data_IF_199417865133
#
_entry.id   IF_199417865133
#
_cell.length_a   1.000
_cell.length_b   1.000
_cell.length_c   1.000
_cell.angle_alpha   90.00
_cell.angle_beta   90.00
_cell.angle_gamma   90.00
#
_symmetry.space_group_name_H-M   'P 1'
#
loop_
_entity.id
_entity.type
_entity.pdbx_description
1 polymer ?
#
# COMPACT_ATOMS: atom_id res chain seq x y z
N UNK A 1 15.58 -8.44 -1.85
CA UNK A 1 15.45 -7.30 -0.48
C UNK A 1 16.74 -6.47 -0.55
N UNK A 2 15.94 -4.67 -0.15
CA UNK A 2 17.26 -4.15 0.34
C UNK A 2 18.24 -4.24 1.05
N UNK A 3 19.27 -4.03 0.68
CA UNK A 3 20.44 -4.32 2.19
C UNK A 3 21.43 -2.92 1.82
N UNK A 4 22.36 -2.79 3.18
CA UNK A 4 22.40 -1.22 2.91
C UNK A 4 23.75 -1.02 1.42
N UNK A 5 23.98 -1.99 0.96
CA UNK A 5 24.87 -1.85 -0.64
C UNK A 5 23.28 -1.62 -1.63
N UNK A 6 22.56 -2.27 -1.60
CA UNK A 6 21.11 -2.39 -2.76
C UNK A 6 20.56 -1.18 -2.41
N UNK A 7 20.80 -0.92 -1.23
CA UNK A 7 20.48 0.46 -0.76
C UNK A 7 21.08 2.04 -1.51
N UNK A 8 22.06 1.54 -1.39
CA UNK A 8 22.84 3.16 -2.61
C UNK A 8 22.89 2.97 -3.91
N UNK A 9 22.45 1.89 -4.32
CA UNK A 9 22.52 1.44 -5.79
C UNK A 9 20.81 2.39 -6.13
N UNK A 10 19.99 1.98 -5.41
CA UNK A 10 18.34 2.38 -4.89
C UNK A 10 18.73 3.76 -5.12
N UNK A 11 19.08 5.05 -4.15
CA UNK A 11 19.62 5.95 -3.47
C UNK A 11 19.68 6.28 -5.21
N UNK A 12 20.40 6.17 -5.79
CA UNK A 12 20.97 6.96 -7.33
C UNK A 12 20.25 6.57 -8.45
N UNK A 13 19.66 5.46 -8.26
CA UNK A 13 18.47 5.23 -9.56
C UNK A 13 17.12 6.02 -9.24
N UNK A 14 17.27 6.76 -8.07
CA UNK A 14 16.23 7.74 -7.42
C UNK A 14 16.37 9.18 -7.42
N UNK A 15 17.68 9.03 -8.25
CA UNK A 15 18.32 10.65 -8.17
C UNK A 15 18.88 11.38 -7.26
N UNK A 16 19.40 10.42 -6.31
CA UNK A 16 20.03 11.43 -5.09
C UNK A 16 20.92 12.11 -5.71
N UNK A 17 21.68 12.80 -4.92
CA UNK A 17 23.25 13.55 -5.39
C UNK A 17 23.59 13.11 -4.35
N UNK A 18 25.15 12.54 -4.71
CA UNK A 18 26.08 12.42 -4.00
C UNK A 18 27.24 13.05 -3.31
N UNK A 19 27.30 13.36 -2.31
CA UNK A 19 28.27 13.91 -1.60
C UNK A 19 29.16 13.20 -0.60
N UNK A 20 30.40 12.86 -1.20
CA UNK A 20 30.91 11.78 0.11
C UNK A 20 30.39 10.55 0.30
N UNK A 21 29.66 10.09 1.72
CA UNK A 21 29.12 9.19 1.81
C UNK A 21 28.17 9.47 2.10
N UNK A 22 27.13 10.66 2.11
CA UNK A 22 25.94 11.21 2.18
C UNK A 22 24.99 11.50 0.56
N UNK A 23 24.02 10.71 0.68
CA UNK A 23 23.05 11.21 -0.30
C UNK A 23 21.78 11.68 -0.48
N UNK A 24 21.51 12.93 -0.84
CA UNK A 24 20.56 14.05 -0.65
C UNK A 24 19.55 13.97 -2.26
N UNK A 25 18.23 14.27 -1.75
CA UNK A 25 17.13 14.18 -2.72
C UNK A 25 16.63 15.42 -1.91
N UNK A 26 16.60 16.88 -2.53
CA UNK A 26 15.67 18.21 -2.68
C UNK A 26 14.50 18.06 -3.25
N UNK A 27 13.18 18.14 -2.75
CA UNK A 27 11.95 19.01 -2.64
C UNK A 27 11.63 19.99 -2.97
N UNK A 28 11.75 20.72 -3.74
CA UNK A 28 11.74 22.30 -4.17
C UNK A 28 10.35 22.55 -3.84
N UNK A 29 9.07 21.81 -4.26
CA UNK A 29 7.94 22.20 -3.64
C UNK A 29 7.59 22.58 -2.52
N UNK A 30 8.42 21.63 -1.27
CA UNK A 30 8.28 22.28 0.03
C UNK A 30 9.53 22.77 0.64
N UNK A 31 10.45 22.72 0.16
CA UNK A 31 11.29 23.69 0.46
C UNK A 31 12.21 22.82 1.76
N UNK A 32 12.62 21.19 1.04
CA UNK A 32 13.01 20.59 2.07
C UNK A 32 13.97 18.90 1.59
N UNK A 33 14.73 18.47 2.12
CA UNK A 33 15.63 17.32 1.91
C UNK A 33 15.46 16.20 2.71
N UNK A 34 15.51 14.80 2.13
CA UNK A 34 15.84 13.41 2.43
C UNK A 34 17.37 13.50 2.10
N UNK A 35 17.96 12.56 3.53
CA UNK A 35 19.30 12.25 3.58
C UNK A 35 19.29 10.92 4.21
N UNK A 36 20.41 10.07 3.39
CA UNK A 36 20.89 9.06 3.73
C UNK A 36 22.17 9.29 4.04
N UNK A 37 22.71 9.08 5.10
CA UNK A 37 24.16 9.38 5.77
C UNK A 37 24.76 7.93 5.98
N UNK A 38 25.84 7.31 4.97
CA UNK A 38 25.67 6.02 5.26
C UNK A 38 27.58 5.68 6.39
N UNK A 39 27.79 7.63 6.78
CA UNK A 39 29.31 7.56 7.66
C UNK A 39 28.93 6.75 8.82
N UNK A 40 27.70 8.02 9.11
CA UNK A 40 27.28 7.75 10.28
C UNK A 40 25.84 6.71 10.80
N UNK A 41 25.53 5.92 9.74
CA UNK A 41 24.39 4.94 9.49
C UNK A 41 23.00 6.27 9.92
N UNK A 42 22.68 7.31 9.39
CA UNK A 42 21.51 7.88 9.76
C UNK A 42 20.50 8.12 8.84
N UNK A 43 19.16 7.70 8.55
CA UNK A 43 18.36 8.72 7.96
C UNK A 43 17.51 9.99 8.72
N UNK A 44 17.67 10.91 7.46
CA UNK A 44 17.57 12.41 8.28
C UNK A 44 16.08 12.26 7.16
N UNK A 45 15.18 12.94 7.88
CA UNK A 45 13.46 12.94 7.58
C UNK A 45 13.53 14.35 7.03
N UNK A 46 12.64 14.85 6.39
CA UNK A 46 12.19 16.22 6.01
C UNK A 46 12.14 17.13 7.44
N UNK A 47 12.49 18.39 7.67
CA UNK A 47 11.71 19.12 8.38
C UNK A 47 10.53 19.19 8.00
N UNK A 48 9.57 19.39 9.59
CA UNK A 48 8.10 18.86 9.53
C UNK A 48 7.35 17.95 9.02
N UNK A 49 7.91 16.86 8.99
CA UNK A 49 7.45 15.02 9.29
C UNK A 49 7.89 15.04 10.80
N UNK A 50 7.07 14.19 11.38
CA UNK A 50 7.06 14.08 12.62
C UNK A 50 7.47 12.79 12.73
N UNK A 51 8.74 12.47 13.50
CA UNK A 51 9.42 11.48 14.19
C UNK A 51 9.23 10.39 15.59
N UNK A 52 8.13 9.70 15.91
CA UNK A 52 7.85 9.36 16.75
C UNK A 52 9.17 8.54 17.71
N UNK A 53 9.87 7.90 16.85
CA UNK A 53 11.00 6.98 17.31
C UNK A 53 12.14 6.85 16.51
N UNK A 54 13.16 6.85 17.07
CA UNK A 54 14.99 7.10 16.78
C UNK A 54 15.21 5.70 15.40
N UNK A 55 14.24 5.01 16.29
CA UNK A 55 14.06 3.24 15.09
C UNK A 55 14.32 3.40 13.82
N UNK A 56 13.46 4.14 13.06
CA UNK A 56 13.10 4.03 11.83
C UNK A 56 14.28 5.14 11.29
N UNK A 57 15.12 5.62 11.77
CA UNK A 57 15.95 6.65 11.78
C UNK A 57 17.40 6.19 11.54
N UNK A 58 17.74 5.11 11.24
CA UNK A 58 19.15 4.19 11.46
C UNK A 58 19.40 2.86 10.42
N UNK A 59 20.32 2.93 10.33
CA UNK A 59 20.27 1.58 9.29
C UNK A 59 20.07 -0.25 9.92
N UNK A 60 20.34 -0.46 11.04
CA UNK A 60 20.06 -1.54 12.12
C UNK A 60 18.85 -2.48 11.76
N UNK A 61 18.03 -1.78 10.58
CA UNK A 61 17.08 -2.66 9.82
C UNK A 61 16.49 -2.57 8.91
N UNK A 62 16.56 -3.61 7.78
CA UNK A 62 16.17 -3.26 6.35
C UNK A 62 15.02 -2.93 6.25
N UNK A 63 14.25 -3.00 7.04
CA UNK A 63 12.65 -2.47 6.71
C UNK A 63 13.19 -0.84 6.86
N UNK A 64 13.51 -0.07 7.34
CA UNK A 64 13.91 1.14 7.31
C UNK A 64 13.96 1.75 6.13
N UNK A 65 14.68 0.89 5.14
CA UNK A 65 15.13 0.88 3.94
C UNK A 65 14.11 1.42 3.47
N UNK A 66 13.29 0.45 3.69
CA UNK A 66 11.72 0.47 2.44
C UNK A 66 10.93 2.05 3.12
N UNK A 67 10.89 2.12 4.56
CA UNK A 67 10.14 3.22 4.71
C UNK A 67 10.93 4.31 4.58
N UNK A 68 11.80 5.01 4.45
CA UNK A 68 12.68 6.28 4.05
C UNK A 68 12.16 5.71 2.46
N UNK A 69 12.41 4.74 1.52
CA UNK A 69 11.98 4.85 0.04
C UNK A 69 10.22 5.21 -0.33
N UNK A 70 9.52 4.61 0.58
CA UNK A 70 8.17 4.95 0.52
C UNK A 70 8.12 6.56 0.77
N UNK A 71 8.56 6.71 2.13
CA UNK A 71 8.22 8.55 2.45
C UNK A 71 9.12 9.32 0.96
N UNK A 72 10.15 9.10 0.61
CA UNK A 72 10.51 9.23 -0.46
C UNK A 72 9.28 9.78 -1.58
N UNK A 73 8.95 8.53 -1.58
CA UNK A 73 7.65 8.45 -2.99
C UNK A 73 6.58 9.23 -2.55
N UNK A 74 6.24 9.50 -1.76
CA UNK A 74 4.72 10.40 -1.01
C UNK A 74 5.24 12.04 -1.39
N UNK A 75 6.57 12.01 -0.64
CA UNK A 75 6.82 13.35 -1.01
C UNK A 75 7.30 14.12 -2.29
N UNK A 76 7.45 13.10 -3.21
CA UNK A 76 7.89 13.06 -4.52
C UNK A 76 6.23 13.51 -5.79
N UNK A 77 5.10 12.70 -5.09
CA UNK A 77 4.37 12.66 -5.53
C UNK A 77 3.20 14.00 -5.14
N UNK A 78 3.76 14.46 -4.04
CA UNK A 78 2.97 16.14 -3.50
C UNK A 78 2.83 15.51 -2.42
N UNK A 79 2.72 14.99 -1.37
CA UNK A 79 2.11 14.93 -0.13
C UNK A 79 3.13 15.71 1.37
N UNK A 80 2.89 16.54 1.55
CA UNK A 80 3.50 17.92 2.14
C UNK A 80 4.81 16.82 3.31
N UNK A 81 5.41 17.03 3.65
CA UNK A 81 6.39 16.31 4.94
C UNK A 81 4.80 16.74 6.41
N UNK A 82 4.50 17.99 6.58
CA UNK A 82 4.17 18.38 8.25
C UNK A 82 2.96 17.62 8.05
N UNK A 83 2.37 16.41 6.97
CA UNK A 83 1.13 15.65 7.24
C UNK A 83 1.29 13.96 7.50
N UNK A 84 2.66 14.01 6.99
CA UNK A 84 3.39 12.70 7.33
C UNK A 84 3.90 12.16 9.09
N UNK A 85 3.73 11.32 9.61
CA UNK A 85 4.07 11.22 11.24
C UNK A 85 4.74 9.48 10.97
N UNK A 86 5.57 9.54 11.25
CA UNK A 86 6.77 7.91 11.47
C UNK A 86 6.25 7.57 12.41
N UNK A 87 6.11 6.44 12.56
CA UNK A 87 6.57 5.12 14.15
C UNK A 87 5.21 5.66 15.09
N UNK A 88 4.05 5.92 14.47
CA UNK A 88 3.27 6.65 15.27
C UNK A 88 2.53 5.67 16.49
N UNK A 89 2.48 5.88 17.16
CA UNK A 89 1.69 5.14 18.56
C UNK A 89 0.42 5.69 18.82
N UNK A 90 -0.53 4.86 19.06
CA UNK A 90 -1.40 5.81 19.80
C UNK A 90 -1.42 5.14 21.51
N UNK A 91 -2.30 5.97 22.54
CA UNK A 91 -2.25 5.67 23.44
C UNK A 91 -3.35 4.44 23.91
N UNK A 92 -3.30 3.26 24.65
CA UNK A 92 -4.00 2.45 25.07
C UNK A 92 -4.18 2.52 26.51
N UNK A 93 -5.42 3.11 26.86
CA UNK A 93 -5.54 3.83 28.48
C UNK A 93 -4.13 4.53 29.34
N UNK A 94 -4.18 4.06 30.41
CA UNK A 94 -3.18 4.57 31.42
C UNK A 94 -1.77 4.14 31.21
N UNK A 95 -1.58 2.74 30.55
CA UNK A 95 -0.34 1.77 30.73
C UNK A 95 0.20 0.95 29.89
N UNK A 96 -0.46 0.58 28.02
CA UNK A 96 -0.25 0.00 27.28
C UNK A 96 -0.18 0.71 25.95
N UNK A 97 1.06 0.49 25.27
CA UNK A 97 1.52 0.91 24.30
C UNK A 97 0.60 0.37 22.93
N UNK A 98 -0.36 1.01 22.48
CA UNK A 98 -0.67 0.33 20.81
C UNK A 98 0.36 0.35 20.16
N UNK A 99 -0.20 -0.96 19.29
CA UNK A 99 0.28 -1.07 18.23
C UNK A 99 0.88 0.31 17.95
N UNK A 100 2.50 -0.30 16.38
CA UNK A 100 3.00 1.18 16.05
C UNK A 100 2.57 1.69 14.71
N UNK A 101 2.28 2.17 13.93
CA UNK A 101 2.25 2.23 12.36
C UNK A 101 3.48 2.98 11.88
N UNK A 102 4.29 2.12 11.25
CA UNK A 102 5.36 2.99 10.66
C UNK A 102 5.41 4.35 9.74
N UNK A 103 4.13 4.52 8.66
CA UNK A 103 4.00 5.50 8.46
C UNK A 103 2.33 6.03 8.53
N UNK A 104 1.84 6.91 9.09
CA UNK A 104 0.39 7.87 9.44
C UNK A 104 0.31 9.07 8.81
N UNK A 105 -0.56 8.64 7.48
CA UNK A 105 -0.35 10.08 7.01
C UNK A 105 -2.14 11.19 6.84
N UNK A 106 -2.24 12.21 7.22
CA UNK A 106 -3.31 13.24 7.35
C UNK A 106 -3.87 13.95 6.01
N UNK A 107 -4.85 14.69 5.98
CA UNK A 107 -4.72 15.44 5.20
C UNK A 107 -4.71 17.11 5.79
N UNK A 108 -5.29 17.85 5.06
CA UNK A 108 -4.94 19.17 5.05
C UNK A 108 -5.77 20.19 6.08
N UNK A 109 -6.75 19.14 6.94
CA UNK A 109 -7.71 19.40 7.74
C UNK A 109 -7.28 18.40 9.00
N UNK A 110 -6.07 17.90 9.14
CA UNK A 110 -5.49 17.24 10.13
C UNK A 110 -6.09 15.76 10.30
N UNK A 111 -7.05 15.28 9.80
CA UNK A 111 -7.98 14.17 8.98
C UNK A 111 -7.14 12.89 8.90
N UNK A 112 -7.32 11.69 9.62
CA UNK A 112 -6.70 10.29 8.85
C UNK A 112 -6.81 10.22 7.21
N UNK A 113 -5.75 10.13 6.31
CA UNK A 113 -6.40 9.29 5.29
C UNK A 113 -5.48 7.86 5.21
N UNK A 114 -4.41 7.51 5.38
CA UNK A 114 -3.70 6.53 5.09
C UNK A 114 -2.75 5.86 6.05
N UNK A 115 -2.70 4.74 6.51
CA UNK A 115 -1.55 3.84 7.68
C UNK A 115 -1.03 3.15 6.59
N UNK A 116 0.10 3.46 6.74
CA UNK A 116 0.88 2.44 5.59
C UNK A 116 1.66 1.33 6.47
N UNK A 117 1.81 -0.12 6.49
CA UNK A 117 3.04 -0.53 7.15
C UNK A 117 3.85 -1.20 6.11
N UNK A 118 4.73 -1.18 6.66
CA UNK A 118 6.06 -1.22 5.06
C UNK A 118 6.67 -2.46 5.80
N UNK A 119 6.84 -3.73 4.84
CA UNK A 119 7.77 -5.02 4.74
C UNK A 119 8.70 -5.07 4.14
N UNK A 120 10.03 -5.65 4.49
CA UNK A 120 11.31 -5.93 3.47
C UNK A 120 10.72 -6.82 2.39
N UNK A 121 11.00 -7.11 0.97
CA UNK A 121 10.32 -7.65 0.37
C UNK A 121 10.85 -9.57 0.27
N UNK A 122 10.38 -9.83 -0.45
CA UNK A 122 10.11 -11.26 -0.35
C UNK A 122 9.11 -11.93 1.23
N UNK A 123 10.44 -13.32 1.78
CA UNK A 123 9.45 -14.00 2.98
C UNK A 123 8.43 -12.93 3.73
N UNK A 124 9.03 -11.60 4.48
CA UNK A 124 8.27 -10.75 5.53
C UNK A 124 7.08 -10.08 4.92
N UNK A 125 7.31 -9.51 4.02
CA UNK A 125 6.01 -9.54 2.50
C UNK A 125 4.85 -10.34 2.64
N UNK A 126 5.18 -11.47 2.22
CA UNK A 126 4.22 -12.63 1.50
C UNK A 126 3.80 -13.23 3.39
N UNK A 127 4.29 -13.46 4.51
CA UNK A 127 3.80 -13.57 5.63
C UNK A 127 3.02 -12.78 5.58
N UNK A 128 3.21 -11.37 5.98
CA UNK A 128 2.21 -10.23 6.23
C UNK A 128 1.32 -10.11 5.29
N UNK A 129 1.31 -10.73 4.02
CA UNK A 129 -0.22 -10.78 2.92
C UNK A 129 -0.61 -12.01 3.95
N UNK A 130 -0.18 -13.13 4.29
CA UNK A 130 -0.98 -14.32 4.92
C UNK A 130 -1.28 -13.60 5.72
N UNK A 131 -0.70 -13.31 7.13
CA UNK A 131 -1.47 -12.92 8.18
C UNK A 131 -2.70 -11.79 7.72
N UNK A 132 -2.55 -10.64 7.00
CA UNK A 132 -4.03 -9.79 6.82
C UNK A 132 -4.53 -10.67 6.30
N UNK A 133 -4.49 -11.79 5.11
CA UNK A 133 -5.53 -12.45 4.88
C UNK A 133 -6.72 -13.64 5.43
N UNK A 134 -5.62 -13.84 6.44
CA UNK A 134 -6.00 -14.91 7.33
C UNK A 134 -6.16 -14.73 8.93
N UNK A 135 -5.53 -13.31 9.05
CA UNK A 135 -5.82 -13.38 10.95
C UNK A 135 -6.69 -12.34 10.87
N UNK A 136 -7.34 -11.97 11.61
CA UNK A 136 -8.25 -11.26 12.39
C UNK A 136 -7.45 -10.50 13.19
N UNK A 137 -6.34 -10.58 13.67
CA UNK A 137 -5.80 -9.87 14.69
C UNK A 137 -4.54 -9.19 14.20
N UNK A 138 -4.58 -8.55 13.03
CA UNK A 138 -3.18 -8.41 12.53
C UNK A 138 -3.10 -6.63 12.51
N UNK A 139 -1.93 -6.53 12.13
CA UNK A 139 -1.30 -5.06 12.04
C UNK A 139 -1.96 -4.19 11.80
N UNK A 140 -2.46 -4.05 10.96
CA UNK A 140 -3.36 -3.14 9.66
C UNK A 140 -4.64 -2.76 10.47
N UNK A 141 -5.31 -3.97 10.96
CA UNK A 141 -6.70 -3.62 11.82
C UNK A 141 -6.68 -3.18 12.69
N UNK A 142 -5.60 -3.76 13.55
CA UNK A 142 -5.10 -3.05 14.72
C UNK A 142 -5.12 -1.55 14.49
N UNK A 143 -4.26 -0.91 14.03
CA UNK A 143 -4.28 0.21 14.03
C UNK A 143 -5.48 0.98 13.20
N UNK A 144 -6.15 0.43 12.39
CA UNK A 144 -7.66 0.86 12.15
C UNK A 144 -8.11 0.59 13.07
N UNK A 145 -8.21 0.19 14.25
CA UNK A 145 -8.98 0.11 15.51
C UNK A 145 -8.65 1.63 16.33
N UNK A 146 -7.49 2.00 16.42
CA UNK A 146 -7.21 2.95 17.05
C UNK A 146 -7.41 4.50 16.28
N UNK A 147 -7.41 4.26 14.93
CA UNK A 147 -7.35 5.57 14.29
C UNK A 147 -9.05 5.12 13.12
N UNK A 148 -10.00 5.20 13.51
CA UNK A 148 -11.29 4.92 12.97
C UNK A 148 -11.97 5.39 12.18
N UNK A 149 -11.26 6.40 11.65
CA UNK A 149 -11.51 7.64 10.87
C UNK A 149 -10.70 7.45 9.53
N UNK A 150 -9.61 6.61 10.07
CA UNK A 150 -8.76 6.45 8.59
C UNK A 150 -9.61 5.75 7.17
N UNK A 151 -9.19 6.43 6.05
CA UNK A 151 -9.97 5.81 4.91
C UNK A 151 -9.44 4.58 4.49
N UNK A 152 -7.48 4.47 4.37
CA UNK A 152 -6.84 3.35 3.59
C UNK A 152 -6.15 2.79 4.89
N UNK A 153 -6.24 1.44 4.37
CA UNK A 153 -4.97 0.47 5.05
C UNK A 153 -3.63 0.13 3.94
N UNK A 154 -2.87 0.16 3.94
CA UNK A 154 -1.49 0.31 3.02
C UNK A 154 -0.64 -0.94 3.63
N UNK A 155 -0.67 -2.40 2.98
CA UNK A 155 0.95 -2.99 3.19
C UNK A 155 2.01 -2.88 2.04
N UNK A 156 3.06 -2.24 2.17
CA UNK A 156 3.70 -1.88 1.09
C UNK A 156 5.21 -2.13 1.13
N UNK A 157 6.09 -2.96 0.03
CA UNK A 157 6.96 -2.85 0.25
C UNK A 157 7.93 -2.67 -0.91
N UNK A 158 9.50 -2.79 -1.16
CA UNK A 158 9.78 -1.71 -2.99
C UNK A 158 11.05 -2.85 -2.24
N UNK A 159 11.83 -3.47 -3.30
CA UNK A 159 13.23 -3.90 -3.90
C UNK A 159 14.00 -3.14 -5.24
N UNK A 160 15.04 -3.76 -4.94
CA UNK A 160 15.92 -3.64 -6.15
C UNK A 160 15.55 -4.95 -7.62
N UNK A 161 14.77 -4.55 -8.67
CA UNK A 161 15.39 -6.15 -9.39
C UNK A 161 15.83 -5.53 -10.93
N UNK A 162 16.08 -6.41 -11.29
CA UNK A 162 16.77 -6.22 -12.98
C UNK A 162 17.48 -4.40 -12.73
N UNK A 163 18.07 -4.35 -11.82
CA UNK A 163 18.38 -2.85 -11.86
C UNK A 163 17.31 -1.78 -11.81
N UNK A 164 16.30 -1.80 -11.56
CA UNK A 164 14.89 -1.15 -11.34
C UNK A 164 14.56 -0.95 -9.96
N UNK A 165 14.02 0.18 -9.32
CA UNK A 165 13.11 0.01 -8.07
C UNK A 165 12.04 -0.45 -8.62
N UNK A 166 11.80 -1.38 -8.09
CA UNK A 166 10.28 -1.89 -7.96
C UNK A 166 9.25 -1.99 -6.80
N UNK A 167 8.17 -1.46 -6.99
CA UNK A 167 7.54 -1.66 -5.50
C UNK A 167 6.27 -2.40 -5.55
N UNK A 168 5.35 -2.56 -4.54
CA UNK A 168 4.46 -3.12 -4.77
C UNK A 168 3.58 -2.62 -3.41
N UNK A 169 2.29 -2.58 -3.28
CA UNK A 169 1.49 -2.65 -2.13
C UNK A 169 0.12 -3.35 -2.20
N UNK A 170 -0.23 -3.67 -1.21
CA UNK A 170 -2.43 -3.69 -1.32
C UNK A 170 -2.76 -2.91 -0.19
N UNK A 171 -3.56 -2.02 -1.57
CA UNK A 171 -4.44 -1.04 -0.45
C UNK A 171 -5.63 -1.37 -0.12
N UNK A 172 -6.24 -1.58 0.85
CA UNK A 172 -7.87 -1.56 1.66
C UNK A 172 -8.33 -0.09 1.52
N UNK A 173 -9.52 0.01 0.69
CA UNK A 173 -10.65 1.31 1.19
C UNK A 173 -11.25 0.47 2.71
N UNK A 174 -11.29 1.50 3.82
CA UNK A 174 -11.65 1.27 4.88
C UNK A 174 -13.30 2.02 5.26
N UNK A 175 -13.52 2.71 4.27
CA UNK A 175 -14.78 3.35 4.27
C UNK A 175 -16.28 2.49 3.64
N UNK A 176 -17.13 2.77 4.14
CA UNK A 176 -18.45 1.95 3.91
C UNK A 176 -19.10 2.46 2.76
N UNK A 177 -19.41 1.92 1.98
CA UNK A 177 -20.33 1.65 0.76
C UNK A 177 -21.81 1.51 0.85
N UNK A 178 -22.38 3.38 0.82
CA UNK A 178 -23.80 3.42 1.52
C UNK A 178 -24.45 2.81 0.70
N UNK A 179 -24.39 2.80 -0.70
CA UNK A 179 -25.43 2.12 -1.99
C UNK A 179 -24.99 0.45 -1.70
N UNK A 180 -23.80 0.10 -1.35
CA UNK A 180 -24.13 -1.52 -1.46
C UNK A 180 -24.75 -1.95 -0.10
N UNK A 181 -24.53 -1.15 1.33
CA UNK A 181 -25.02 -1.16 2.67
C UNK A 181 -26.69 -1.08 2.48
N UNK A 182 -27.27 0.05 1.51
CA UNK A 182 -28.78 -0.22 1.87
C UNK A 182 -29.05 -1.05 0.82
N UNK A 183 -28.66 -1.76 -0.32
CA UNK A 183 -29.18 -2.77 -1.26
C UNK A 183 -28.91 -3.96 -0.14
N UNK A 184 -28.02 -4.34 1.00
CA UNK A 184 -28.31 -5.71 1.25
C UNK A 184 -27.81 -5.12 3.05
N UNK A 185 -29.33 -5.02 3.50
CA UNK A 185 -29.17 -4.55 4.97
C UNK A 185 -28.87 -5.75 5.97
N UNK A 186 -28.05 -6.62 5.49
CA UNK A 186 -27.26 -7.71 6.28
C UNK A 186 -26.30 -7.63 6.27
N UNK A 187 -25.70 -6.96 5.47
CA UNK A 187 -24.31 -6.92 6.00
C UNK A 187 -23.73 -6.41 6.03
N UNK A 188 -22.45 -6.02 7.66
CA UNK A 188 -21.80 -5.32 8.45
C UNK A 188 -21.46 -4.12 8.12
N UNK A 189 -20.98 -3.38 8.43
CA UNK A 189 -20.71 -1.93 8.19
C UNK A 189 -19.67 -2.00 9.45
N UNK A 190 -18.53 -1.03 8.34
CA UNK A 190 -17.27 -0.86 9.37
C UNK A 190 -17.64 0.37 10.27
N UNK A 191 -18.84 1.26 10.34
CA UNK A 191 -19.07 2.14 11.75
C UNK A 191 -19.39 1.38 12.51
N UNK A 192 -20.34 -0.24 12.37
CA UNK A 192 -20.66 -0.50 13.72
C UNK A 192 -19.76 -1.64 14.14
N UNK A 193 -18.64 -1.59 13.34
CA UNK A 193 -17.44 -2.65 13.95
C UNK A 193 -16.33 -2.16 14.76
N UNK A 194 -16.73 -2.44 16.23
CA UNK A 194 -16.08 -1.91 17.63
C UNK A 194 -14.92 -2.87 18.04
N UNK A 195 -14.41 -3.98 17.16
CA UNK A 195 -13.22 -4.63 17.31
C UNK A 195 -12.33 -4.61 15.94
N UNK A 196 -11.08 -5.06 16.53
CA UNK A 196 -10.36 -5.17 15.35
C UNK A 196 -10.92 -6.46 14.83
N UNK A 197 -11.51 -7.70 15.17
CA UNK A 197 -12.22 -8.55 15.05
C UNK A 197 -13.38 -8.69 13.35
N UNK A 198 -13.99 -7.48 14.03
CA UNK A 198 -15.48 -7.23 13.57
C UNK A 198 -14.80 -6.40 12.19
N UNK A 199 -13.70 -5.57 12.68
CA UNK A 199 -13.38 -4.26 11.40
C UNK A 199 -12.85 -5.56 10.47
N UNK A 200 -12.20 -6.24 10.60
CA UNK A 200 -10.92 -7.31 9.53
C UNK A 200 -12.40 -8.18 9.33
N UNK A 201 -13.57 -8.42 10.04
CA UNK A 201 -14.51 -9.45 9.54
C UNK A 201 -15.75 -8.71 8.66
N UNK A 202 -15.79 -6.97 8.63
CA UNK A 202 -16.35 -6.73 7.63
C UNK A 202 -15.72 -6.47 6.54
N UNK A 203 -13.82 -6.27 5.99
CA UNK A 203 -13.38 -6.02 5.38
C UNK A 203 -13.31 -8.19 4.55
N UNK A 204 -13.50 -8.60 5.08
CA UNK A 204 -13.33 -10.09 4.52
C UNK A 204 -14.68 -10.53 4.13
N UNK A 205 -15.76 -9.98 4.27
CA UNK A 205 -17.46 -10.83 4.30
C UNK A 205 -17.62 -9.46 3.55
N UNK A 206 -17.52 -8.41 4.08
CA UNK A 206 -18.93 -7.56 3.03
C UNK A 206 -17.64 -7.04 2.10
N UNK A 207 -16.76 -6.74 1.70
CA UNK A 207 -16.04 -5.94 0.95
C UNK A 207 -15.35 -7.42 0.48
N UNK A 208 -15.43 -8.58 0.90
CA UNK A 208 -15.02 -9.95 0.07
C UNK A 208 -13.13 -9.73 0.08
N UNK A 209 -12.78 -9.17 1.16
CA UNK A 209 -11.39 -8.92 1.38
C UNK A 209 -10.58 -8.40 0.03
N UNK A 210 -11.42 -7.36 -0.30
CA UNK A 210 -10.68 -6.65 -1.80
C UNK A 210 -10.06 -5.78 -1.21
N UNK A 211 -9.03 -5.69 -2.05
CA UNK A 211 -7.67 -4.53 -2.44
C UNK A 211 -7.16 -4.75 -3.16
N UNK A 212 -6.82 -2.94 -3.74
CA UNK A 212 -6.19 -2.60 -4.85
C UNK A 212 -4.61 -2.72 -5.03
N UNK A 213 -3.82 -2.90 -5.77
CA UNK A 213 -2.21 -2.59 -6.22
C UNK A 213 -2.32 -1.58 -7.16
N UNK A 214 -3.09 -0.35 -7.37
CA UNK A 214 -3.04 0.97 -8.04
C UNK A 214 -3.70 1.93 -6.83
N UNK A 215 -3.56 3.57 -7.40
CA UNK A 215 -4.12 4.18 -6.81
C UNK A 215 -3.29 4.65 -5.22
N UNK A 216 -2.75 4.46 -5.17
CA UNK A 216 -1.76 5.45 -4.17
C UNK A 216 -0.34 6.10 -4.88
N UNK A 217 0.40 5.36 -6.06
CA UNK A 217 1.33 5.95 -6.26
C UNK A 217 1.17 6.51 -7.95
N UNK A 218 0.82 6.22 -8.71
CA UNK A 218 0.94 5.69 -10.18
C UNK A 218 0.16 7.09 -10.53
N UNK A 219 0.37 7.97 -10.69
CA UNK A 219 -0.35 9.39 -11.34
C UNK A 219 -1.56 9.72 -10.24
N UNK A 220 -1.84 8.95 -9.52
CA UNK A 220 -2.78 9.76 -8.46
C UNK A 220 -2.33 11.29 -7.95
N UNK A 221 -3.49 12.28 -7.89
CA UNK A 221 -3.49 13.17 -6.82
C UNK A 221 -2.74 13.07 -6.08
N UNK A 222 -2.09 13.91 -4.95
CA UNK A 222 -1.82 13.60 -3.67
C UNK A 222 -2.92 13.78 -2.65
N UNK A 223 -3.23 13.22 -1.76
CA UNK A 223 -4.59 12.94 -0.96
C UNK A 223 -5.84 12.40 -1.91
N UNK A 224 -5.98 12.26 -2.97
CA UNK A 224 -6.54 11.55 -4.04
C UNK A 224 -6.92 10.36 -4.00
N UNK A 225 -6.79 9.36 -2.96
CA UNK A 225 -6.19 8.25 -3.19
C UNK A 225 -7.73 7.09 -3.53
N UNK A 226 -7.32 5.98 -4.26
CA UNK A 226 -8.48 4.93 -5.09
C UNK A 226 -9.17 5.74 -5.99
N UNK A 227 -8.75 6.79 -6.89
CA UNK A 227 -9.59 7.18 -7.96
C UNK A 227 -9.06 6.55 -8.97
N UNK A 228 -8.17 6.46 -9.10
CA UNK A 228 -7.38 6.43 -10.22
C UNK A 228 -8.27 4.55 -11.08
N UNK A 229 -8.95 4.91 -12.69
CA UNK A 229 -9.10 3.90 -12.99
C UNK A 229 -8.13 3.16 -13.95
N UNK A 230 -8.17 2.01 -14.36
CA UNK A 230 -7.44 1.16 -15.03
C UNK A 230 -7.12 2.22 -16.24
N UNK A 231 -6.17 2.21 -17.02
CA UNK A 231 -6.11 2.78 -18.44
C UNK A 231 -5.45 1.96 -19.12
N UNK A 232 -5.63 2.20 -20.41
CA UNK A 232 -4.49 1.74 -21.72
C UNK A 232 -3.01 0.92 -21.15
N UNK A 233 -2.55 2.35 -20.37
CA UNK A 233 -0.80 2.33 -20.07
C UNK A 233 -0.63 1.79 -19.08
N UNK A 234 -1.59 1.25 -17.89
CA UNK A 234 -1.67 0.39 -17.11
C UNK A 234 -1.46 -1.30 -17.59
N UNK A 235 -1.11 -1.58 -18.91
CA UNK A 235 -1.18 -2.68 -19.57
C UNK A 235 0.26 -3.01 -19.44
N UNK A 236 0.61 -4.46 -18.29
CA UNK A 236 1.79 -4.73 -18.53
C UNK A 236 2.14 -6.01 -19.61
N UNK A 237 2.92 -5.75 -20.21
CA UNK A 237 2.97 -7.27 -21.01
C UNK A 237 3.65 -8.33 -20.01
N UNK A 238 2.74 -9.35 -20.24
CA UNK A 238 3.46 -10.30 -19.66
C UNK A 238 4.27 -11.52 -20.39
N UNK A 239 5.25 -11.86 -19.48
CA UNK A 239 6.17 -12.81 -20.02
C UNK A 239 5.57 -13.92 -20.07
N UNK A 240 6.09 -15.07 -21.25
CA UNK A 240 6.20 -16.48 -20.79
C UNK A 240 6.02 -17.13 -19.62
N UNK A 241 6.86 -16.94 -18.51
CA UNK A 241 6.98 -17.11 -17.54
C UNK A 241 5.76 -16.89 -16.73
N UNK A 242 5.53 -15.59 -16.76
CA UNK A 242 4.15 -15.39 -15.52
C UNK A 242 3.12 -15.29 -16.55
N UNK A 243 2.83 -15.65 -18.05
CA UNK A 243 1.62 -16.71 -18.39
C UNK A 243 1.33 -17.77 -17.40
N UNK A 244 2.41 -18.52 -17.20
CA UNK A 244 2.37 -20.08 -16.82
C UNK A 244 1.99 -20.14 -15.08
N UNK A 245 2.74 -18.80 -14.48
CA UNK A 245 2.03 -18.11 -13.19
C UNK A 245 0.65 -17.99 -13.24
N UNK A 246 0.26 -16.99 -14.32
CA UNK A 246 -1.52 -16.85 -13.85
C UNK A 246 -2.01 -18.04 -14.08
N UNK A 247 -1.53 -18.92 -15.29
CA UNK A 247 -2.63 -19.96 -15.73
C UNK A 247 -2.32 -20.99 -14.31
N UNK A 248 -1.94 -21.22 -13.21
CA UNK A 248 -1.67 -21.66 -12.13
C UNK A 248 -2.77 -20.87 -11.23
N UNK A 249 -2.24 -19.44 -11.08
CA UNK A 249 -3.37 -18.85 -10.23
C UNK A 249 -5.10 -18.94 -10.88
N UNK A 250 -5.01 -19.50 -11.51
CA UNK A 250 -6.68 -19.16 -12.48
C UNK A 250 -7.17 -20.42 -12.14
N UNK A 251 -6.27 -21.83 -12.50
CA UNK A 251 -6.62 -22.84 -11.73
C UNK A 251 -6.34 -23.46 -10.36
N UNK A 252 -5.76 -22.81 -9.43
CA UNK A 252 -6.40 -22.74 -8.18
C UNK A 252 -7.22 -22.24 -7.98
N UNK A 253 -8.04 -21.04 -8.27
CA UNK A 253 -9.52 -20.46 -8.00
C UNK A 253 -10.02 -21.74 -8.36
N UNK A 254 -10.35 -21.92 -9.72
CA UNK A 254 -11.44 -22.74 -9.93
C UNK A 254 -11.21 -24.03 -8.85
N UNK A 255 -10.13 -24.61 -8.68
CA UNK A 255 -10.28 -25.77 -8.21
C UNK A 255 -10.85 -25.24 -6.49
N UNK A 256 -10.74 -24.06 -5.90
CA UNK A 256 -11.17 -23.59 -4.53
C UNK A 256 -12.45 -23.49 -4.63
N UNK A 257 -13.03 -23.18 -5.76
CA UNK A 257 -14.47 -23.16 -6.14
C UNK A 257 -15.21 -24.55 -7.04
N UNK A 258 -14.62 -25.67 -6.95
CA UNK A 258 -15.16 -26.36 -7.08
C UNK A 258 -15.72 -26.51 -9.14
N UNK A 259 -14.95 -26.04 -9.30
CA UNK A 259 -15.90 -25.66 -11.06
C UNK A 259 -15.12 -26.87 -11.56
N UNK A 260 -15.84 -27.28 -12.58
CA UNK A 260 -15.93 -28.65 -13.02
C UNK A 260 -15.27 -28.71 -14.28
N UNK A 261 -15.90 -27.52 -15.47
CA UNK A 261 -16.04 -26.82 -16.57
C UNK A 261 -15.12 -25.99 -16.74
N UNK A 262 -13.58 -26.13 -16.31
CA UNK A 262 -12.54 -25.08 -16.32
C UNK A 262 -12.51 -24.36 -17.67
N UNK A 263 -12.25 -24.96 -18.87
CA UNK A 263 -12.27 -24.34 -20.39
C UNK A 263 -13.39 -23.92 -20.57
N UNK A 264 -14.65 -23.80 -20.70
CA UNK A 264 -16.12 -23.69 -20.46
C UNK A 264 -15.73 -22.13 -19.60
N UNK A 265 -15.17 -22.08 -18.33
CA UNK A 265 -15.79 -21.49 -17.40
C UNK A 265 -14.32 -19.99 -17.59
N UNK A 266 -13.25 -20.64 -18.07
CA UNK A 266 -12.43 -19.55 -19.42
C UNK A 266 -13.16 -18.36 -19.87
N UNK A 267 -13.23 -19.53 -20.99
CA UNK A 267 -14.52 -18.35 -21.86
C UNK A 267 -15.52 -18.27 -21.88
N UNK A 268 -16.35 -18.46 -20.69
CA UNK A 268 -17.24 -17.92 -20.60
C UNK A 268 -16.52 -16.36 -19.71
N UNK A 269 -15.47 -16.44 -19.07
CA UNK A 269 -15.56 -15.10 -18.14
C UNK A 269 -14.54 -14.13 -18.89
N UNK A 270 -13.83 -14.81 -20.23
CA UNK A 270 -13.38 -13.87 -21.57
C UNK A 270 -14.24 -13.07 -22.19
N UNK A 271 -15.40 -13.85 -22.09
CA UNK A 271 -16.74 -13.13 -23.11
C UNK A 271 -17.19 -12.50 -21.94
N UNK A 272 -17.91 -12.14 -20.82
CA UNK A 272 -17.80 -11.53 -19.91
C UNK A 272 -17.23 -10.34 -19.89
N UNK A 273 -15.65 -10.43 -19.91
CA UNK A 273 -14.99 -9.35 -19.97
C UNK A 273 -15.22 -8.54 -21.29
N UNK A 274 -15.04 -9.34 -22.27
CA UNK A 274 -14.96 -8.67 -23.78
C UNK A 274 -16.12 -7.67 -23.84
N UNK A 275 -17.39 -8.22 -23.57
CA UNK A 275 -18.58 -7.65 -23.44
C UNK A 275 -18.47 -6.49 -22.83
N UNK A 276 -18.01 -6.21 -21.33
CA UNK A 276 -17.76 -5.34 -20.35
C UNK A 276 -16.76 -3.93 -21.41
N UNK A 277 -15.76 -4.67 -21.93
CA UNK A 277 -14.67 -4.18 -22.11
C UNK A 277 -15.68 -2.64 -23.75
N UNK A 278 -15.89 -3.64 -24.52
CA UNK A 278 -17.05 -3.28 -25.34
C UNK A 278 -18.15 -1.90 -24.76
N UNK A 279 -18.61 -2.43 -23.58
CA UNK A 279 -20.14 -1.63 -22.82
C UNK A 279 -18.93 -0.26 -22.80
N UNK A 280 -17.67 -0.05 -22.17
CA UNK A 280 -16.96 0.81 -21.89
C UNK A 280 -16.42 1.69 -23.05
N UNK A 281 -15.85 1.56 -24.05
CA UNK A 281 -15.92 1.66 -25.19
C UNK A 281 -16.86 2.90 -25.81
N UNK A 282 -18.13 1.75 -25.86
CA UNK A 282 -18.99 2.23 -26.53
C UNK A 282 -19.66 3.58 -25.94
N UNK A 283 -19.72 3.81 -24.64
CA UNK A 283 -19.72 4.51 -23.82
C UNK A 283 -19.47 5.52 -23.87
N UNK A 284 -17.72 5.81 -23.71
CA UNK A 284 -16.81 6.26 -24.00
C UNK A 284 -17.01 7.13 -25.15
N UNK A 285 -16.90 6.68 -26.35
CA UNK A 285 -17.71 7.24 -27.51
C UNK A 285 -18.84 8.28 -27.90
N UNK A 286 -19.23 8.04 -27.04
CA UNK A 286 -20.81 8.91 -27.17
C UNK A 286 -20.89 10.31 -25.88
N UNK A 287 -19.71 10.72 -25.45
CA UNK A 287 -19.42 11.88 -24.73
C UNK A 287 -18.33 12.41 -26.09
#
# INVERSE_FOLDING_TARGET
MIDKEKFAELLELLQFSKEGEVYKKSFEKFNCELVADFEEEKLIYPKGLQVHSSVVSNFSAPENFVVFECVHRLIEQGYNPKHIELEKEWQIGHSKKGGRADIYIKDNEDKPIIIIECKTAGREYQRAINILEGESSNQLFSYFQQAPDTKFLALYTSDLIDGKVEYQYYLINVQDNQELLANNPKLDSYRDAHSVEDKWRVWRETYDGEYSQKGLFENSEPYRIGKDKFTIDDLKVISQKEIGEKYHQFATILRKYNVSGRENSFDKLVNLLLCKVVDEISLSAKV
#
